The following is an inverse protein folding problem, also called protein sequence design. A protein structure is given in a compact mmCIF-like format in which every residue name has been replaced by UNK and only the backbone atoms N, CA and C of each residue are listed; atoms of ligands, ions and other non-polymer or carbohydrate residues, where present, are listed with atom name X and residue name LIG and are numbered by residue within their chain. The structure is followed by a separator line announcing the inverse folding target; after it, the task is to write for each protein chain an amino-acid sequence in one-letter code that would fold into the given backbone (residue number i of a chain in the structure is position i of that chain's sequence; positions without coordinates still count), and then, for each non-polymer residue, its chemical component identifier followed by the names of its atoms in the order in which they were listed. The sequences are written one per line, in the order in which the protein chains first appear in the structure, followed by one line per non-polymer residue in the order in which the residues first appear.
data_IF_001758454024
#
_entry.id   IF_001758454024
#
_cell.length_a   1.000
_cell.length_b   1.000
_cell.length_c   1.000
_cell.angle_alpha   90.00
_cell.angle_beta   90.00
_cell.angle_gamma   90.00
#
_symmetry.space_group_name_H-M   'P 1'
#
loop_
_entity.id
_entity.type
_entity.pdbx_description
1 polymer ?
#
# COMPACT_ATOMS: atom_id res chain seq x y z
N UNK A 1 -21.55 65.48 -18.20
CA UNK A 1 -21.90 64.36 -18.94
C UNK A 1 -21.05 63.85 -19.72
N UNK A 2 -20.70 62.00 -19.20
CA UNK A 2 -19.70 61.35 -19.56
C UNK A 2 -19.28 60.48 -18.45
N UNK A 3 -19.54 59.83 -17.99
CA UNK A 3 -19.21 58.40 -17.25
C UNK A 3 -18.14 57.54 -18.04
N UNK A 4 -17.23 57.40 -18.17
CA UNK A 4 -16.35 56.31 -18.71
C UNK A 4 -15.72 55.45 -17.76
N UNK A 5 -16.67 54.14 -17.97
CA UNK A 5 -16.29 52.84 -16.97
C UNK A 5 -15.27 51.96 -17.45
N UNK A 6 -14.20 52.15 -16.60
CA UNK A 6 -13.04 51.40 -17.42
C UNK A 6 -13.29 49.91 -16.03
N UNK A 7 -13.57 49.17 -16.98
CA UNK A 7 -13.56 47.62 -15.86
C UNK A 7 -11.95 46.98 -16.35
N UNK A 8 -11.59 46.79 -14.73
CA UNK A 8 -10.66 46.96 -13.89
C UNK A 8 -10.53 44.99 -14.10
N UNK A 9 -9.66 44.57 -15.06
CA UNK A 9 -9.44 43.13 -15.14
C UNK A 9 -7.98 42.67 -13.91
N UNK A 10 -8.10 41.69 -13.39
CA UNK A 10 -6.87 41.25 -12.53
C UNK A 10 -6.22 40.26 -12.87
N UNK A 11 -4.85 40.91 -13.40
CA UNK A 11 -3.82 39.80 -13.73
C UNK A 11 -3.09 39.33 -12.35
N UNK A 12 -2.96 38.88 -12.05
CA UNK A 12 -2.33 37.66 -11.28
C UNK A 12 -0.77 37.21 -12.27
N UNK A 13 0.11 38.01 -11.72
CA UNK A 13 1.28 37.80 -12.21
C UNK A 13 2.26 36.41 -11.32
N UNK A 14 1.62 35.62 -11.78
CA UNK A 14 2.48 34.41 -10.89
C UNK A 14 4.23 34.53 -11.40
N UNK A 15 4.92 34.89 -10.50
CA UNK A 15 6.53 34.97 -10.57
C UNK A 15 7.07 34.24 -11.01
N UNK A 16 7.57 33.44 -11.21
CA UNK A 16 8.29 32.44 -11.96
C UNK A 16 9.76 32.83 -11.46
N UNK A 17 10.00 32.05 -10.28
CA UNK A 17 11.22 32.03 -9.62
C UNK A 17 12.08 31.30 -10.17
N UNK A 18 13.18 31.84 -11.11
CA UNK A 18 13.80 30.81 -11.69
C UNK A 18 15.20 31.23 -11.18
N UNK A 19 15.67 30.35 -9.65
CA UNK A 19 16.95 30.74 -9.02
C UNK A 19 17.23 29.47 -8.80
N UNK A 20 18.55 29.14 -10.12
CA UNK A 20 19.49 27.83 -9.48
C UNK A 20 20.39 28.30 -8.18
N UNK A 21 20.44 27.59 -6.89
CA UNK A 21 21.69 27.03 -6.52
C UNK A 21 21.85 27.08 -5.03
N UNK A 22 22.08 25.97 -4.70
CA UNK A 22 22.68 25.49 -3.25
C UNK A 22 22.21 24.40 -2.70
N UNK A 23 22.71 23.31 -2.06
CA UNK A 23 22.47 22.21 -1.03
C UNK A 23 21.55 22.70 0.31
N UNK A 24 20.45 22.08 -0.46
CA UNK A 24 20.05 21.48 1.22
C UNK A 24 19.97 20.07 0.90
N UNK A 25 20.32 19.42 0.82
CA UNK A 25 19.77 17.87 1.61
C UNK A 25 18.43 17.43 2.02
N UNK A 26 17.51 18.30 1.21
CA UNK A 26 16.15 17.50 1.51
C UNK A 26 16.06 15.90 0.92
N UNK A 27 16.67 15.21 1.99
CA UNK A 27 15.88 14.07 2.45
C UNK A 27 14.32 14.50 3.13
N UNK A 28 13.78 14.75 1.58
CA UNK A 28 12.11 15.01 1.95
C UNK A 28 11.83 13.61 2.25
N UNK A 29 11.89 13.19 3.89
CA UNK A 29 10.85 11.94 4.23
C UNK A 29 10.09 11.24 3.39
N UNK A 30 10.25 10.06 2.93
CA UNK A 30 8.95 9.49 1.96
C UNK A 30 7.63 9.32 3.21
N UNK A 31 8.03 10.30 4.19
CA UNK A 31 7.06 9.01 5.36
C UNK A 31 5.71 10.21 4.64
N UNK A 32 4.61 9.38 4.78
CA UNK A 32 3.30 10.30 4.60
C UNK A 32 2.93 11.63 5.52
N UNK A 33 2.39 12.48 4.69
CA UNK A 33 1.94 13.50 5.90
C UNK A 33 0.74 13.45 6.51
N UNK A 34 -0.06 12.24 5.65
CA UNK A 34 -0.97 11.95 6.75
C UNK A 34 -0.94 10.48 7.50
N UNK A 35 0.25 10.35 7.73
CA UNK A 35 0.15 8.61 8.62
C UNK A 35 -0.71 7.59 7.35
N UNK A 36 -1.40 8.15 6.55
CA UNK A 36 -1.72 6.59 5.95
C UNK A 36 -0.77 5.89 5.54
N UNK A 37 -0.75 4.59 5.62
CA UNK A 37 -0.05 3.39 4.72
C UNK A 37 -1.09 2.82 3.49
N UNK A 38 0.27 3.26 2.74
CA UNK A 38 -0.37 3.04 1.19
C UNK A 38 0.18 1.87 0.57
N UNK A 39 -0.01 1.05 0.19
CA UNK A 39 0.30 0.16 -0.52
C UNK A 39 0.32 -0.42 -2.32
N UNK A 40 1.17 -0.65 -2.87
CA UNK A 40 1.22 -1.45 -4.04
C UNK A 40 2.03 -2.76 -3.65
N UNK A 41 1.30 -3.04 -5.20
CA UNK A 41 1.79 -4.87 -5.52
C UNK A 41 2.96 -4.82 -6.58
N UNK A 42 4.00 -5.53 -7.01
CA UNK A 42 4.04 -5.82 -7.67
C UNK A 42 4.87 -7.35 -7.77
N UNK A 43 4.27 -7.99 -8.52
CA UNK A 43 4.40 -9.83 -8.72
C UNK A 43 5.14 -9.77 -9.81
N UNK A 44 6.02 -9.70 -10.23
CA UNK A 44 6.63 -9.93 -11.21
C UNK A 44 6.49 -11.46 -12.09
N UNK A 45 6.37 -11.60 -13.15
CA UNK A 45 6.03 -12.72 -13.70
C UNK A 45 7.00 -13.99 -13.46
N UNK A 46 7.53 -14.25 -12.32
CA UNK A 46 8.22 -15.77 -12.21
C UNK A 46 7.86 -16.67 -13.44
N UNK A 47 8.48 -16.68 -14.56
CA UNK A 47 8.39 -18.22 -15.29
C UNK A 47 8.66 -19.12 -14.68
N UNK A 48 7.98 -19.41 -13.61
CA UNK A 48 7.81 -20.67 -12.91
C UNK A 48 6.47 -21.47 -12.18
N UNK A 49 5.38 -21.67 -12.93
CA UNK A 49 4.27 -22.07 -12.56
C UNK A 49 3.48 -21.37 -11.56
N UNK A 50 3.39 -20.10 -11.61
CA UNK A 50 2.36 -19.08 -10.57
C UNK A 50 1.68 -18.71 -11.56
N UNK A 51 0.78 -18.86 -11.32
CA UNK A 51 -0.66 -18.25 -12.21
C UNK A 51 -0.73 -16.64 -11.76
N UNK A 52 -0.37 -16.47 -10.13
CA UNK A 52 -0.79 -14.87 -9.69
C UNK A 52 0.36 -14.14 -10.26
N UNK A 53 -0.29 -13.11 -10.90
CA UNK A 53 0.31 -11.90 -11.49
C UNK A 53 -0.01 -10.97 -11.05
N UNK A 54 0.51 -9.76 -11.03
CA UNK A 54 -0.22 -8.17 -10.68
C UNK A 54 -1.36 -7.88 -10.93
N UNK A 55 -1.97 -8.90 -12.03
CA UNK A 55 -3.17 -8.49 -12.86
C UNK A 55 -4.35 -9.60 -12.32
N UNK A 56 -3.79 -10.78 -11.67
CA UNK A 56 -4.67 -12.12 -11.97
C UNK A 56 -4.73 -11.94 -10.00
N UNK A 57 -3.75 -11.21 -9.47
CA UNK A 57 -4.40 -10.63 -8.00
C UNK A 57 -5.58 -9.52 -7.36
N UNK A 58 -6.03 -10.49 -6.82
CA UNK A 58 -7.70 -10.05 -6.61
C UNK A 58 -7.97 -9.07 -5.16
N UNK A 59 -6.93 -10.10 -4.36
CA UNK A 59 -6.91 -9.62 -2.61
C UNK A 59 -6.04 -10.68 -2.26
N UNK A 60 -5.20 -10.03 -1.29
CA UNK A 60 -4.11 -10.55 -0.59
C UNK A 60 -4.66 -10.40 1.06
N UNK A 61 -3.45 -10.92 2.03
CA UNK A 61 -3.51 -10.30 3.41
C UNK A 61 -2.11 -9.53 3.62
N UNK A 62 -2.49 -8.19 4.21
CA UNK A 62 -1.52 -7.21 4.61
C UNK A 62 -1.07 -7.44 6.41
N UNK A 63 -0.09 -7.51 6.61
CA UNK A 63 0.04 -7.63 8.07
C UNK A 63 1.62 -6.26 8.55
N UNK A 64 1.18 -5.50 9.95
CA UNK A 64 2.26 -5.07 10.05
C UNK A 64 2.42 -5.64 12.03
N UNK A 65 3.64 -5.48 12.16
CA UNK A 65 4.22 -5.86 13.33
C UNK A 65 4.85 -4.47 13.86
N UNK A 66 4.20 -3.51 14.66
CA UNK A 66 5.16 -2.78 15.56
C UNK A 66 5.45 -3.22 16.95
N UNK A 67 6.88 -3.74 17.55
CA UNK A 67 7.20 -4.06 18.53
C UNK A 67 6.89 -3.34 19.41
N UNK A 68 6.87 -1.73 19.48
CA UNK A 68 6.77 -0.83 20.44
C UNK A 68 5.28 -0.34 20.83
N UNK A 69 4.49 -0.51 19.90
CA UNK A 69 3.28 -0.02 19.88
C UNK A 69 2.14 -0.74 19.35
N UNK A 70 1.52 -1.22 19.89
CA UNK A 70 0.57 -2.47 19.43
C UNK A 70 -0.96 -1.67 18.89
N UNK A 71 -0.99 -0.52 18.61
CA UNK A 71 -1.69 0.61 18.07
C UNK A 71 -1.44 0.22 16.41
N UNK A 72 -0.42 0.40 16.04
CA UNK A 72 -0.21 0.63 15.00
C UNK A 72 0.53 -0.99 14.56
N UNK A 73 0.34 -2.01 14.92
CA UNK A 73 0.33 -3.16 14.64
C UNK A 73 -0.92 -3.47 14.01
N UNK A 74 -0.96 -4.60 12.72
CA UNK A 74 -2.13 -4.42 12.09
C UNK A 74 -2.00 -5.86 11.28
N UNK A 75 -3.08 -6.84 11.45
CA UNK A 75 -2.68 -8.29 11.35
C UNK A 75 -4.11 -8.68 10.70
N UNK A 76 -3.45 -9.86 9.25
CA UNK A 76 -4.57 -10.16 8.10
C UNK A 76 -5.54 -9.35 7.78
N UNK A 77 -4.93 -7.91 7.36
CA UNK A 77 -5.99 -7.13 6.91
C UNK A 77 -6.05 -7.41 5.24
N UNK A 78 -7.33 -7.58 4.94
CA UNK A 78 -7.31 -7.70 3.89
C UNK A 78 -7.86 -6.93 3.16
N UNK A 79 -6.53 -6.71 1.57
CA UNK A 79 -6.55 -5.62 0.51
C UNK A 79 -6.66 -6.48 -0.18
N UNK A 80 -7.92 -5.77 -1.15
CA UNK A 80 -8.16 -5.78 -2.29
C UNK A 80 -8.84 -4.94 -3.56
N UNK A 81 -8.27 -5.38 -4.40
CA UNK A 81 -7.80 -4.38 -6.11
C UNK A 81 -9.41 -3.81 -6.56
N UNK A 82 -9.60 -2.36 -6.72
CA UNK A 82 -10.14 -1.76 -7.21
C UNK A 82 -9.56 -1.12 -8.62
N UNK A 83 -9.36 -1.64 -9.96
CA UNK A 83 -8.49 -0.86 -10.79
C UNK A 83 -7.09 -1.90 -10.50
N UNK A 84 -6.27 -0.14 -10.46
CA UNK A 84 -4.78 0.01 -9.88
C UNK A 84 -4.66 0.33 -8.59
N UNK A 85 -5.76 0.63 -7.49
CA UNK A 85 -5.74 0.50 -6.36
C UNK A 85 -5.77 -0.07 -5.14
N UNK A 86 -5.27 -0.20 -4.35
CA UNK A 86 -5.44 -1.63 -3.12
C UNK A 86 -5.95 -0.62 -1.97
N UNK A 87 -7.44 -1.47 -1.60
CA UNK A 87 -8.14 -0.83 -0.20
C UNK A 87 -8.03 -1.88 0.67
N UNK A 88 -7.50 -1.32 1.89
CA UNK A 88 -7.81 -2.40 2.91
C UNK A 88 -9.06 -2.04 3.51
N UNK A 89 -9.98 -3.12 4.41
CA UNK A 89 -10.59 -3.42 4.91
C UNK A 89 -10.67 -2.18 6.02
N UNK A 90 -9.43 -2.41 6.69
CA UNK A 90 -9.50 -0.98 8.05
C UNK A 90 -8.31 -0.38 7.40
N UNK A 91 -8.71 1.02 7.74
CA UNK A 91 -7.44 1.95 7.66
C UNK A 91 -6.32 1.72 8.74
N UNK A 92 -5.43 1.79 8.05
CA UNK A 92 -3.92 1.65 8.31
C UNK A 92 -3.13 2.80 8.51
N UNK A 93 -2.16 2.71 9.81
CA UNK A 93 -1.49 4.28 9.99
C UNK A 93 -0.12 3.90 10.54
N UNK A 94 1.21 4.87 9.82
CA UNK A 94 1.96 4.66 10.61
C UNK A 94 2.31 5.09 11.87
N UNK A 95 3.24 4.76 12.53
CA UNK A 95 3.62 5.43 14.03
C UNK A 95 4.10 6.60 13.36
N UNK A 96 5.76 6.88 13.06
CA UNK A 96 6.50 7.84 12.57
C UNK A 96 7.32 7.30 11.62
N UNK A 97 8.25 8.13 11.31
CA UNK A 97 9.53 7.77 10.52
C UNK A 97 10.59 6.96 10.95
N UNK A 98 10.51 6.89 12.32
CA UNK A 98 11.70 5.97 13.06
C UNK A 98 11.58 5.14 13.21
N UNK A 99 10.09 4.40 13.58
CA UNK A 99 9.98 3.50 13.86
C UNK A 99 9.96 2.32 13.32
N UNK A 100 10.85 1.43 13.39
CA UNK A 100 11.31 0.02 12.21
C UNK A 100 9.75 -0.73 12.70
N UNK A 101 9.22 -1.55 11.96
CA UNK A 101 8.32 -2.09 11.67
C UNK A 101 8.72 -3.68 10.98
N UNK A 102 8.07 -4.83 11.32
CA UNK A 102 8.46 -5.57 10.34
C UNK A 102 6.99 -5.99 9.47
N UNK A 103 6.93 -6.43 8.07
CA UNK A 103 5.51 -6.37 6.81
C UNK A 103 5.64 -7.85 6.67
N UNK A 104 4.82 -8.55 6.51
CA UNK A 104 4.38 -9.61 5.88
C UNK A 104 2.77 -9.34 4.75
N UNK A 105 3.15 -10.36 3.50
CA UNK A 105 1.94 -10.41 2.86
C UNK A 105 2.17 -11.48 2.27
N UNK A 106 0.52 -12.05 2.05
CA UNK A 106 0.38 -13.35 1.38
C UNK A 106 -1.19 -13.31 0.58
N UNK A 107 -0.69 -14.31 -0.42
CA UNK A 107 -2.29 -14.65 -0.62
C UNK A 107 -2.42 -16.02 -1.28
N UNK A 108 -3.99 -16.76 -1.74
CA UNK A 108 -4.90 -15.73 -1.42
C UNK A 108 -4.88 -15.80 0.26
N UNK A 109 -6.21 -14.24 0.52
CA UNK A 109 -6.43 -13.80 1.54
C UNK A 109 -7.39 -15.26 2.34
N UNK A 110 -6.91 -15.27 3.87
CA UNK A 110 -7.68 -16.18 4.57
C UNK A 110 -8.03 -15.75 5.44
N UNK A 111 -9.68 -15.85 5.81
CA UNK A 111 -9.95 -15.39 7.22
C UNK A 111 -9.68 -15.52 8.14
N UNK A 112 -9.33 -17.05 8.64
CA UNK A 112 -8.91 -17.85 9.40
C UNK A 112 -7.42 -17.63 9.99
N UNK A 113 -6.47 -16.54 9.28
CA UNK A 113 -5.60 -15.80 9.36
C UNK A 113 -4.95 -15.45 10.93
N UNK A 114 -4.57 -16.06 11.41
CA UNK A 114 -4.52 -15.99 12.98
C UNK A 114 -3.47 -14.75 13.65
N UNK A 115 -3.88 -13.55 14.58
CA UNK A 115 -3.24 -12.41 14.41
C UNK A 115 -2.49 -12.22 15.50
N UNK A 116 -1.94 -13.41 16.38
CA UNK A 116 -0.69 -13.13 17.09
C UNK A 116 0.09 -13.77 16.13
N UNK A 117 0.35 -14.89 15.12
CA UNK A 117 1.60 -15.24 14.62
C UNK A 117 2.04 -14.68 13.73
N UNK A 118 1.43 -13.84 12.73
CA UNK A 118 1.90 -13.28 10.91
C UNK A 118 3.36 -12.75 10.99
N UNK A 119 3.43 -12.18 12.17
CA UNK A 119 4.98 -11.83 12.37
C UNK A 119 6.34 -12.59 12.82
N UNK A 120 5.91 -13.49 13.22
CA UNK A 120 6.86 -14.45 14.05
C UNK A 120 6.55 -16.00 13.23
N UNK A 121 5.74 -15.98 11.78
CA UNK A 121 4.81 -17.37 11.78
C UNK A 121 6.55 -18.21 10.84
N UNK A 122 6.36 -19.62 11.77
CA UNK A 122 6.98 -20.48 11.15
C UNK A 122 6.00 -21.54 9.98
N UNK A 123 4.74 -21.31 9.92
CA UNK A 123 3.45 -21.95 9.01
C UNK A 123 2.27 -20.97 8.66
N UNK A 124 2.88 -21.03 7.42
CA UNK A 124 1.67 -19.57 6.65
C UNK A 124 0.01 -19.80 6.98
N UNK A 125 -1.15 -19.57 6.99
CA UNK A 125 -2.24 -19.89 7.28
C UNK A 125 -2.77 -19.66 6.12
N UNK A 126 -2.42 -20.49 5.03
CA UNK A 126 -3.04 -20.66 3.58
C UNK A 126 -4.10 -22.30 3.72
N UNK A 127 -5.30 -22.21 3.22
CA UNK A 127 -5.98 -23.47 2.65
C UNK A 127 -5.70 -24.05 1.37
N UNK A 128 -5.60 -24.98 0.99
CA UNK A 128 -5.44 -25.55 -0.44
C UNK A 128 -7.33 -26.14 -0.97
N UNK A 129 -7.54 -25.78 -1.75
CA UNK A 129 -8.75 -25.46 -2.69
C UNK A 129 -9.24 -27.12 -2.40
N UNK A 130 -10.54 -27.55 -2.22
CA UNK A 130 -11.08 -28.82 -2.75
C UNK A 130 -10.86 -29.19 -4.16
N UNK A 131 -10.89 -28.45 -4.49
CA UNK A 131 -10.86 -28.26 -6.35
C UNK A 131 -10.03 -27.60 -6.77
N UNK A 132 -9.05 -28.75 -7.58
CA UNK A 132 -7.95 -27.69 -8.01
C UNK A 132 -7.99 -27.97 -9.63
N UNK A 133 -8.82 -26.79 -10.32
CA UNK A 133 -8.81 -26.95 -12.15
C UNK A 133 -8.18 -25.67 -12.64
N UNK A 134 -8.11 -25.55 -14.34
CA UNK A 134 -7.15 -25.08 -14.65
C UNK A 134 -7.58 -23.60 -14.73
N UNK A 135 -7.52 -22.48 -14.51
CA UNK A 135 -7.24 -20.93 -13.87
C UNK A 135 -7.62 -21.02 -12.42
N UNK A 136 -8.19 -21.72 -11.72
CA UNK A 136 -8.17 -21.84 -10.30
C UNK A 136 -6.50 -21.45 -9.49
N UNK A 137 -7.36 -20.26 -8.75
CA UNK A 137 -6.57 -19.80 -7.64
C UNK A 137 -5.83 -20.05 -6.66
N UNK A 138 -6.45 -20.53 -5.98
CA UNK A 138 -6.99 -20.94 -4.30
C UNK A 138 -6.24 -21.54 -3.32
N UNK A 139 -5.34 -22.27 -4.56
CA UNK A 139 -3.98 -22.93 -3.87
C UNK A 139 -2.66 -22.50 -4.66
N UNK A 140 -2.22 -21.34 -5.34
CA UNK A 140 -1.61 -21.13 -6.07
C UNK A 140 -0.90 -19.76 -4.72
N UNK A 141 -0.05 -20.02 -3.76
CA UNK A 141 0.08 -19.46 -2.51
C UNK A 141 1.32 -18.42 -2.65
N UNK A 142 1.66 -17.10 -2.58
CA UNK A 142 2.54 -16.08 -2.52
C UNK A 142 2.57 -15.75 -1.22
N UNK A 143 3.81 -15.18 -0.54
CA UNK A 143 4.58 -15.07 0.18
C UNK A 143 5.18 -13.89 0.03
N UNK A 144 4.94 -12.94 1.27
CA UNK A 144 6.55 -11.79 1.10
C UNK A 144 6.69 -11.63 2.02
N UNK A 145 7.70 -12.05 2.83
CA UNK A 145 8.28 -11.90 4.24
C UNK A 145 9.06 -10.97 4.59
#
# INVERSE_FOLDING_TARGET
MKAIKLFTMAALATAVFASCSNDEDLTQSSYPADNVVRVTTNVEDITTRAFHTTNSLDEFAFCIGNANNIKYSYNNIMMTKEGTNWNPSVQMLWQNSTQPVDIMAYAPFDSHGNTETMIKVKKYPVSVGTQQMAGTYESDFLVYP
#
